data_IF_581310931651
#
_entry.id   IF_581310931651
#
_cell.length_a   1.000
_cell.length_b   1.000
_cell.length_c   1.000
_cell.angle_alpha   90.00
_cell.angle_beta   90.00
_cell.angle_gamma   90.00
#
_symmetry.space_group_name_H-M   'P 1'
#
loop_
_entity.id
_entity.type
_entity.pdbx_description
1 polymer ?
#
# COMPACT_ATOMS: atom_id res chain seq x y z
N UNK A 1 -4.27 -7.76 12.17
CA UNK A 1 -3.21 -6.72 12.37
C UNK A 1 -2.69 -6.04 13.60
N UNK A 2 -3.85 -6.29 14.59
CA UNK A 2 -3.00 -5.72 16.22
C UNK A 2 -1.46 -7.09 16.22
N UNK A 3 -1.55 -7.93 16.54
CA UNK A 3 -0.22 -8.66 16.09
C UNK A 3 0.80 -8.50 15.93
N UNK A 4 0.64 -8.28 14.11
CA UNK A 4 1.70 -7.81 13.58
C UNK A 4 2.16 -6.29 13.84
N UNK A 5 1.25 -5.71 14.33
CA UNK A 5 2.15 -4.12 15.10
C UNK A 5 2.46 -4.63 16.28
N UNK A 6 2.37 -5.14 17.21
CA UNK A 6 3.02 -5.63 18.23
C UNK A 6 4.20 -6.08 18.35
N UNK A 7 4.11 -7.05 17.46
CA UNK A 7 5.72 -7.25 16.84
C UNK A 7 6.39 -6.48 16.28
N UNK A 8 5.94 -5.71 15.46
CA UNK A 8 6.96 -5.20 14.77
C UNK A 8 7.66 -3.51 15.70
N UNK A 9 6.59 -3.15 16.36
CA UNK A 9 6.68 -2.48 17.87
C UNK A 9 7.68 -2.65 18.52
N UNK A 10 7.52 -4.18 19.01
CA UNK A 10 8.79 -4.96 20.05
C UNK A 10 10.20 -5.31 19.56
N UNK A 11 10.27 -5.30 18.02
CA UNK A 11 11.05 -5.40 16.97
C UNK A 11 11.97 -3.93 17.60
N UNK A 12 11.62 -3.24 16.79
CA UNK A 12 11.55 -1.39 16.49
C UNK A 12 12.59 -0.75 18.55
N UNK A 13 11.55 -1.73 19.45
CA UNK A 13 11.80 -0.82 20.49
C UNK A 13 13.57 -1.06 20.82
N UNK A 14 13.68 -2.78 20.60
CA UNK A 14 15.06 -2.92 20.92
C UNK A 14 15.99 -1.68 19.95
N UNK A 15 16.11 -2.02 18.94
CA UNK A 15 16.79 -0.99 17.93
C UNK A 15 16.80 0.38 18.94
N UNK A 16 16.08 0.91 19.05
CA UNK A 16 15.60 2.59 19.36
C UNK A 16 16.32 2.88 21.03
N UNK A 17 16.32 1.36 22.17
CA UNK A 17 16.98 1.55 23.20
C UNK A 17 18.44 1.71 22.83
N UNK A 18 18.60 0.74 22.05
CA UNK A 18 20.32 1.07 21.54
C UNK A 18 21.11 2.09 21.15
N UNK A 19 20.16 2.53 20.24
CA UNK A 19 20.28 3.84 19.78
C UNK A 19 20.43 4.89 21.04
N UNK A 20 18.93 4.78 21.71
CA UNK A 20 19.22 6.10 22.70
C UNK A 20 20.60 5.64 24.09
N UNK A 21 20.89 4.19 24.07
CA UNK A 21 22.29 4.13 24.87
C UNK A 21 23.60 4.52 24.21
N UNK A 22 23.37 4.70 22.85
CA UNK A 22 24.56 4.99 22.20
C UNK A 22 24.70 6.58 21.85
N UNK A 23 23.77 7.27 22.52
CA UNK A 23 23.95 8.44 22.41
C UNK A 23 23.01 9.28 21.57
N UNK A 24 22.20 8.40 20.61
CA UNK A 24 21.43 8.66 19.54
C UNK A 24 19.98 9.33 20.38
N UNK A 25 19.87 10.90 20.08
CA UNK A 25 18.87 11.76 20.57
C UNK A 25 17.46 11.22 20.16
N UNK A 26 16.43 10.18 20.18
CA UNK A 26 15.41 9.89 19.10
C UNK A 26 14.16 10.79 20.69
N UNK A 27 13.83 11.58 20.07
CA UNK A 27 13.40 12.22 21.47
C UNK A 27 11.69 11.78 21.52
N UNK A 28 11.05 10.59 20.73
CA UNK A 28 10.08 9.95 20.62
C UNK A 28 10.00 9.08 22.01
N UNK A 29 9.15 9.66 22.73
CA UNK A 29 8.65 8.55 24.09
C UNK A 29 7.91 7.28 23.85
N UNK A 30 6.82 7.81 22.52
CA UNK A 30 5.93 6.85 22.21
C UNK A 30 6.30 6.29 21.13
N UNK A 31 6.74 5.14 20.39
CA UNK A 31 7.26 4.41 19.40
C UNK A 31 5.82 4.10 18.38
N UNK A 32 4.97 4.20 18.34
CA UNK A 32 3.90 4.04 17.77
C UNK A 32 4.23 5.40 16.85
N UNK A 33 4.36 6.53 17.08
CA UNK A 33 4.38 7.65 16.53
C UNK A 33 5.63 8.10 15.94
N UNK A 34 6.68 7.22 15.72
CA UNK A 34 7.87 7.44 15.47
C UNK A 34 7.98 7.08 14.09
N UNK A 35 7.95 8.44 13.15
CA UNK A 35 8.09 8.56 11.67
C UNK A 35 9.34 8.61 11.20
N UNK A 36 9.78 7.65 10.10
CA UNK A 36 10.57 7.86 9.30
C UNK A 36 11.42 9.24 8.91
N UNK A 37 10.74 10.23 9.72
CA UNK A 37 11.26 11.78 9.43
C UNK A 37 12.03 12.41 10.50
N UNK A 38 11.67 11.44 12.13
CA UNK A 38 12.10 11.74 13.19
C UNK A 38 13.43 11.15 13.26
N UNK A 39 13.51 9.93 12.27
CA UNK A 39 15.19 9.14 12.67
C UNK A 39 15.86 9.77 11.68
N UNK A 40 15.22 10.77 10.62
CA UNK A 40 15.97 11.18 9.66
C UNK A 40 16.87 12.43 10.16
N UNK A 41 16.15 12.99 10.94
CA UNK A 41 16.71 14.06 11.73
C UNK A 41 17.46 13.78 13.12
N UNK A 42 17.25 12.70 13.28
CA UNK A 42 18.30 12.00 14.60
C UNK A 42 19.63 11.45 14.31
N UNK A 43 19.95 11.30 12.93
CA UNK A 43 20.51 10.62 11.97
C UNK A 43 21.43 12.18 11.99
N UNK A 44 20.99 13.00 11.08
CA UNK A 44 21.44 14.43 10.92
C UNK A 44 22.42 14.91 12.06
N UNK A 45 21.29 15.14 13.17
CA UNK A 45 21.94 15.40 14.54
C UNK A 45 23.42 14.55 15.25
N UNK A 46 23.21 12.92 14.88
CA UNK A 46 24.00 12.64 15.29
C UNK A 46 25.56 12.78 14.07
N UNK A 47 25.22 12.87 13.07
CA UNK A 47 26.42 13.26 12.17
C UNK A 47 27.40 14.49 12.97
N UNK A 48 26.10 15.51 12.86
CA UNK A 48 26.55 16.73 13.48
C UNK A 48 27.52 16.59 14.53
N UNK A 49 27.15 16.02 15.45
CA UNK A 49 27.66 15.92 16.51
C UNK A 49 28.93 14.70 16.34
N UNK A 50 29.32 14.12 15.70
CA UNK A 50 30.64 13.47 15.10
C UNK A 50 31.40 14.15 14.68
N UNK A 51 31.07 15.65 14.17
CA UNK A 51 31.86 16.85 13.89
C UNK A 51 32.55 17.18 14.83
N UNK A 52 31.69 17.69 15.93
CA UNK A 52 31.80 18.09 17.24
C UNK A 52 33.21 17.22 18.42
N UNK A 53 32.93 16.14 17.83
CA UNK A 53 33.48 15.03 19.20
C UNK A 53 34.05 14.09 18.59
N UNK A 54 35.16 14.18 17.69
CA UNK A 54 35.70 12.81 17.41
C UNK A 54 35.93 11.67 17.87
N UNK A 55 35.84 11.71 19.16
CA UNK A 55 36.06 10.77 20.32
C UNK A 55 34.68 9.26 19.43
N UNK A 56 33.98 9.55 19.66
CA UNK A 56 32.83 8.75 19.38
C UNK A 56 32.52 8.51 17.33
N UNK A 57 33.67 8.58 17.04
CA UNK A 57 34.08 8.76 15.24
C UNK A 57 33.87 7.17 15.42
N UNK A 58 34.45 6.12 16.33
CA UNK A 58 34.54 4.89 16.48
C UNK A 58 33.34 3.92 16.33
N UNK A 59 32.42 4.81 17.32
CA UNK A 59 30.96 4.02 17.59
C UNK A 59 30.00 4.47 15.74
N UNK A 60 30.26 5.86 15.15
CA UNK A 60 29.82 5.94 14.26
C UNK A 60 28.89 4.56 13.06
N UNK A 61 29.99 4.01 12.26
CA UNK A 61 29.75 2.56 11.25
C UNK A 61 28.54 2.07 12.06
N UNK A 62 28.47 1.67 13.78
CA UNK A 62 27.06 0.80 14.52
C UNK A 62 26.34 1.52 14.42
N UNK A 63 26.04 3.15 14.77
CA UNK A 63 24.81 3.93 15.42
C UNK A 63 24.26 4.11 13.82
N UNK A 64 25.29 4.12 12.86
CA UNK A 64 24.45 4.32 11.13
C UNK A 64 23.94 3.11 11.02
N UNK A 65 24.24 1.94 11.29
CA UNK A 65 23.61 0.46 10.37
C UNK A 65 22.47 0.76 11.39
N UNK A 66 22.33 0.89 13.01
CA UNK A 66 21.01 0.89 13.67
C UNK A 66 19.70 2.00 13.66
N UNK A 67 20.55 2.46 13.35
CA UNK A 67 19.63 4.03 12.28
C UNK A 67 18.73 3.57 11.01
N UNK A 68 19.76 2.53 10.53
CA UNK A 68 19.25 2.42 9.10
C UNK A 68 18.12 1.64 9.46
N UNK A 69 18.80 0.56 10.15
CA UNK A 69 17.14 -0.54 10.69
C UNK A 69 16.28 0.33 11.36
N UNK A 70 16.49 1.01 12.40
CA UNK A 70 15.25 1.80 12.91
C UNK A 70 14.09 2.46 11.56
N UNK A 71 15.27 3.36 10.74
CA UNK A 71 14.52 3.73 9.68
C UNK A 71 13.47 3.08 8.67
N UNK A 72 13.96 1.61 8.53
CA UNK A 72 13.60 0.61 7.62
C UNK A 72 12.09 0.03 8.53
N UNK A 73 12.25 -0.14 9.89
CA UNK A 73 10.98 -0.40 10.77
C UNK A 73 10.01 0.36 10.83
N UNK A 74 10.22 1.66 10.92
CA UNK A 74 9.57 2.93 11.09
C UNK A 74 8.88 3.06 9.59
N UNK A 75 9.47 2.85 8.84
CA UNK A 75 8.58 2.83 6.92
C UNK A 75 7.69 1.89 7.07
N UNK A 76 7.76 0.03 7.72
CA UNK A 76 7.35 -0.62 7.72
C UNK A 76 6.06 -0.91 8.77
N UNK A 77 6.26 0.44 9.98
CA UNK A 77 5.10 0.47 10.62
C UNK A 77 3.89 1.58 9.89
N UNK A 78 4.88 2.49 8.98
CA UNK A 78 4.13 3.35 8.26
C UNK A 78 3.21 2.56 7.37
N UNK A 79 3.78 1.29 6.59
CA UNK A 79 2.70 0.79 5.47
C UNK A 79 1.61 0.69 5.92
N UNK A 80 2.04 -0.43 7.19
CA UNK A 80 1.33 -1.33 8.32
C UNK A 80 -0.18 -0.41 8.80
N UNK A 81 0.26 1.05 8.78
CA UNK A 81 -0.87 1.69 9.02
C UNK A 81 -1.86 2.29 8.17
N UNK A 82 -1.40 2.61 6.76
CA UNK A 82 -1.59 2.96 5.75
C UNK A 82 -2.34 2.08 4.57
N UNK A 83 -2.27 1.34 4.18
CA UNK A 83 -1.63 -0.36 3.19
C UNK A 83 -1.98 -1.50 3.67
N UNK A 84 -1.35 -1.73 4.77
CA UNK A 84 -2.11 -3.11 5.60
C UNK A 84 -0.80 -4.24 5.50
N UNK A 85 -1.19 -5.19 5.90
CA UNK A 85 -0.25 -6.15 6.26
C UNK A 85 0.55 -6.47 4.61
N UNK A 86 -0.02 -7.19 3.34
CA UNK A 86 0.44 -7.49 2.26
C UNK A 86 1.39 -6.52 1.98
N UNK A 87 1.30 -4.91 1.72
CA UNK A 87 1.83 -3.93 1.43
C UNK A 87 3.63 -4.01 2.60
N UNK A 88 2.96 -4.10 3.85
CA UNK A 88 4.19 -4.42 4.66
C UNK A 88 4.97 -5.51 4.53
N UNK A 89 4.36 -6.75 4.47
CA UNK A 89 5.19 -8.03 3.58
C UNK A 89 6.11 -8.13 2.57
N UNK A 90 5.60 -7.06 1.11
CA UNK A 90 6.03 -6.99 0.41
C UNK A 90 7.48 -6.13 0.33
N UNK A 91 7.70 -5.10 0.94
CA UNK A 91 8.49 -4.16 1.72
C UNK A 91 9.56 -5.23 2.90
N UNK A 92 8.76 -5.86 3.50
CA UNK A 92 9.99 -6.60 4.95
C UNK A 92 10.77 -7.89 3.51
N UNK A 93 10.00 -8.19 2.87
CA UNK A 93 10.53 -9.32 2.25
C UNK A 93 11.53 -9.03 1.00
N UNK A 94 11.52 -7.59 0.36
CA UNK A 94 12.59 -7.13 -0.78
C UNK A 94 13.50 -7.08 0.26
N UNK A 95 13.38 -6.35 1.32
CA UNK A 95 14.69 -6.21 2.48
C UNK A 95 15.20 -7.14 2.95
N UNK A 96 14.20 -8.59 3.06
CA UNK A 96 15.10 -9.83 3.57
C UNK A 96 15.63 -10.34 2.64
N UNK A 97 15.24 -10.30 1.00
CA UNK A 97 15.53 -10.58 0.01
C UNK A 97 17.20 -10.01 -0.08
N UNK A 98 17.31 -8.88 -0.65
CA UNK A 98 18.30 -7.82 -0.59
C UNK A 98 19.44 -7.88 0.63
N UNK A 99 19.41 -8.30 1.28
CA UNK A 99 19.75 -8.11 2.99
C UNK A 99 20.56 -9.90 2.68
N UNK A 100 20.05 -10.98 1.81
CA UNK A 100 20.60 -12.53 1.84
C UNK A 100 20.85 -12.79 0.54
N UNK A 101 21.11 -11.51 -0.24
CA UNK A 101 21.99 -11.37 -1.53
C UNK A 101 23.46 -11.28 -1.26
N UNK A 102 24.04 -12.08 -1.61
CA UNK A 102 26.04 -11.76 -1.07
C UNK A 102 26.15 -10.41 -2.39
N UNK A 103 25.89 -10.08 -3.38
CA UNK A 103 25.66 -9.31 -4.31
C UNK A 103 25.28 -7.71 -3.73
N UNK A 104 24.53 -7.80 -2.97
CA UNK A 104 24.47 -6.44 -2.33
C UNK A 104 25.06 -6.19 -1.04
N UNK A 105 25.06 -5.09 -1.41
CA UNK A 105 25.75 -4.37 0.41
C UNK A 105 24.86 -4.13 1.33
N UNK A 106 24.97 -4.77 2.17
CA UNK A 106 24.35 -4.86 3.59
C UNK A 106 24.67 -4.22 4.73
N UNK A 107 24.36 -3.87 5.47
CA UNK A 107 24.74 -3.30 6.84
C UNK A 107 25.13 -4.28 7.83
N UNK A 108 25.94 -4.87 8.91
CA UNK A 108 25.95 -5.82 9.41
C UNK A 108 24.47 -5.98 10.68
N UNK A 109 23.94 -4.72 11.04
CA UNK A 109 23.17 -4.09 11.73
C UNK A 109 21.40 -4.98 10.76
N UNK A 110 21.78 -4.85 9.67
CA UNK A 110 20.51 -5.32 9.01
C UNK A 110 20.64 -6.68 8.99
N UNK A 111 21.70 -7.43 8.80
CA UNK A 111 21.98 -8.90 8.42
C UNK A 111 22.07 -9.56 9.82
N UNK A 112 22.18 -8.84 11.11
CA UNK A 112 21.65 -9.46 12.35
C UNK A 112 20.59 -9.17 12.79
N UNK A 113 19.63 -8.15 12.16
CA UNK A 113 18.38 -8.13 12.37
C UNK A 113 17.47 -9.29 11.57
N UNK A 114 17.71 -9.29 10.41
CA UNK A 114 16.99 -10.40 9.13
C UNK A 114 17.36 -12.01 10.65
N UNK A 115 18.62 -12.50 10.74
CA UNK A 115 18.63 -13.59 11.19
C UNK A 115 18.26 -13.02 12.53
N UNK A 116 17.97 -12.22 13.15
CA UNK A 116 17.17 -12.57 15.03
C UNK A 116 16.15 -13.46 14.77
N UNK A 117 15.84 -14.17 15.96
CA UNK A 117 14.65 -14.66 16.30
C UNK A 117 13.24 -14.17 16.54
N UNK A 118 13.40 -12.94 16.57
CA UNK A 118 12.69 -11.95 16.70
C UNK A 118 11.33 -11.90 15.40
N UNK A 119 12.54 -11.35 14.62
CA UNK A 119 12.48 -10.97 13.29
C UNK A 119 11.37 -12.36 12.57
N UNK A 120 12.40 -13.14 12.25
CA UNK A 120 12.27 -14.64 11.88
C UNK A 120 10.88 -15.16 12.09
N UNK A 121 10.03 -14.90 12.95
CA UNK A 121 9.03 -15.35 14.16
C UNK A 121 8.26 -14.18 13.35
N UNK A 122 7.96 -12.79 13.36
CA UNK A 122 7.57 -11.95 12.80
C UNK A 122 7.36 -12.21 11.23
N UNK A 123 8.40 -12.18 10.65
CA UNK A 123 7.61 -12.29 8.87
C UNK A 123 7.43 -13.78 8.72
N UNK A 124 8.00 -15.36 9.46
CA UNK A 124 6.99 -16.53 9.30
C UNK A 124 5.57 -15.83 9.54
N UNK A 125 4.75 -15.15 10.37
CA UNK A 125 3.63 -14.65 10.96
C UNK A 125 3.00 -13.96 9.93
N UNK A 126 3.57 -13.13 9.12
CA UNK A 126 3.21 -11.98 8.34
C UNK A 126 3.17 -13.23 6.91
N UNK A 127 3.89 -13.94 6.30
CA UNK A 127 4.00 -14.85 5.26
C UNK A 127 2.61 -15.96 5.38
N UNK A 128 2.41 -16.33 6.44
CA UNK A 128 1.37 -17.42 6.93
C UNK A 128 -0.10 -16.47 6.53
N UNK A 129 -0.21 -15.50 7.16
CA UNK A 129 -1.02 -14.11 6.99
C UNK A 129 -1.10 -13.77 5.61
N UNK A 130 -0.28 -13.69 4.61
CA UNK A 130 -0.21 -13.71 3.00
C UNK A 130 -0.64 -14.86 2.13
N UNK A 131 -0.18 -15.67 2.67
CA UNK A 131 -0.39 -17.22 2.02
C UNK A 131 -1.64 -17.31 1.97
N UNK A 132 -2.41 -16.99 3.01
CA UNK A 132 -3.88 -17.11 2.49
C UNK A 132 -4.57 -16.25 1.20
N UNK A 133 -5.07 -16.68 0.10
CA UNK A 133 -5.48 -15.57 -1.08
C UNK A 133 -6.49 -14.60 -0.05
N UNK A 134 -7.70 -15.42 0.41
CA UNK A 134 -8.75 -14.41 0.99
C UNK A 134 -8.67 -13.22 2.38
N UNK A 135 -7.02 -13.48 2.75
CA UNK A 135 -6.55 -12.63 3.30
C UNK A 135 -7.20 -11.25 2.92
N UNK A 136 -7.82 -10.66 3.72
CA UNK A 136 -7.95 -8.80 3.58
C UNK A 136 -7.10 -8.54 4.93
N UNK A 137 -5.87 -7.66 4.04
CA UNK A 137 -4.99 -7.49 5.09
C UNK A 137 -5.12 -5.58 5.64
N UNK A 138 -6.26 -5.26 5.43
CA UNK A 138 -6.34 -4.21 6.49
C UNK A 138 -8.11 -3.59 6.54
N UNK A 139 -8.21 -2.89 7.51
CA UNK A 139 -9.78 -2.81 7.93
C UNK A 139 -10.63 -1.75 7.07
N UNK A 140 -9.59 -1.13 6.29
CA UNK A 140 -10.41 -0.01 5.07
C UNK A 140 -10.71 -0.87 3.88
N UNK A 141 -10.05 -1.47 4.00
CA UNK A 141 -10.30 -2.72 2.70
C UNK A 141 -11.66 -3.41 2.47
N UNK A 142 -11.53 -3.76 3.65
CA UNK A 142 -13.08 -4.62 4.69
C UNK A 142 -14.08 -3.87 4.10
N UNK A 143 -13.87 -2.15 4.88
CA UNK A 143 -15.32 -1.42 4.36
C UNK A 143 -15.54 -0.97 2.78
N UNK A 144 -14.65 -0.85 2.23
CA UNK A 144 -14.51 -0.33 0.72
C UNK A 144 -15.08 -1.75 0.17
N UNK A 145 -14.90 -3.09 -0.04
CA UNK A 145 -15.88 -3.91 -0.45
C UNK A 145 -17.45 -3.92 0.16
N UNK A 146 -17.36 -4.06 1.39
CA UNK A 146 -18.97 -3.48 2.05
C UNK A 146 -19.54 -2.47 1.04
N UNK A 147 -19.00 -1.16 1.17
CA UNK A 147 -19.66 -0.62 0.18
C UNK A 147 -20.03 -0.61 -0.82
N UNK A 148 -18.94 -1.07 -1.96
CA UNK A 148 -19.01 -1.34 -3.38
C UNK A 148 -20.30 -2.87 -3.71
N UNK A 149 -20.20 -3.77 -2.44
CA UNK A 149 -20.97 -4.89 -2.21
C UNK A 149 -22.29 -4.51 -2.24
N UNK A 150 -22.61 -3.75 -1.40
CA UNK A 150 -23.88 -2.53 -0.62
C UNK A 150 -24.61 -2.19 -2.10
N UNK A 151 -24.18 -1.49 -2.76
CA UNK A 151 -23.86 -0.33 -3.82
C UNK A 151 -24.19 -1.11 -5.15
N UNK A 152 -23.69 -2.17 -5.53
CA UNK A 152 -23.58 -3.25 -6.65
C UNK A 152 -24.99 -4.09 -6.36
N UNK A 153 -25.17 -4.38 -5.29
CA UNK A 153 -26.54 -4.98 -4.54
C UNK A 153 -27.79 -4.58 -5.49
N UNK A 154 -27.82 -3.04 -4.27
CA UNK A 154 -28.78 -2.18 -4.49
C UNK A 154 -28.98 -1.91 -5.68
N UNK A 155 -28.19 -1.96 -6.56
CA UNK A 155 -28.37 -0.93 -8.36
C UNK A 155 -29.08 -2.36 -9.24
N UNK A 156 -28.20 -3.64 -8.78
CA UNK A 156 -29.10 -5.04 -8.89
C UNK A 156 -30.69 -4.89 -8.43
N UNK A 157 -30.92 -4.46 -7.81
CA UNK A 157 -32.51 -4.89 -7.27
C UNK A 157 -33.44 -4.03 -8.13
N UNK A 158 -32.92 -2.70 -8.57
CA UNK A 158 -33.52 -1.74 -9.46
C UNK A 158 -33.90 -2.15 -10.85
N UNK A 159 -32.97 -3.31 -11.14
CA UNK A 159 -32.32 -3.73 -12.39
C UNK A 159 -33.45 -4.60 -12.91
N UNK A 160 -34.26 -5.72 -11.90
CA UNK A 160 -34.68 -6.83 -12.10
C UNK A 160 -36.38 -6.48 -12.31
N UNK A 161 -36.53 -6.72 -13.75
CA UNK A 161 -38.07 -6.16 -13.62
C UNK A 161 -39.21 -6.91 -13.45
N UNK A 162 -40.22 -6.38 -12.80
CA UNK A 162 -40.99 -6.86 -12.26
C UNK A 162 -42.22 -7.11 -13.63
N UNK A 163 -41.47 -7.30 -14.77
CA UNK A 163 -42.45 -7.64 -16.17
C UNK A 163 -41.38 -8.79 -17.14
N UNK A 164 -41.71 -9.11 -18.18
CA UNK A 164 -41.38 -10.04 -19.08
C UNK A 164 -40.72 -8.74 -20.17
N UNK A 165 -39.33 -8.13 -20.11
CA UNK A 165 -39.53 -7.60 -21.28
C UNK A 165 -39.02 -7.81 -22.67
N UNK A 166 -39.41 -7.38 -23.86
CA UNK A 166 -39.18 -8.14 -24.80
C UNK A 166 -37.41 -8.18 -25.26
N UNK A 167 -37.14 -9.36 -26.28
CA UNK A 167 -35.93 -9.13 -26.69
C UNK A 167 -35.46 -8.23 -27.33
N UNK A 168 -34.60 -7.48 -26.82
CA UNK A 168 -33.98 -5.80 -27.35
C UNK A 168 -32.69 -5.94 -26.68
N UNK A 169 -31.65 -6.00 -27.84
CA UNK A 169 -30.29 -5.95 -27.91
C UNK A 169 -29.76 -5.72 -26.54
N UNK A 170 -28.62 -6.75 -26.53
CA UNK A 170 -27.13 -6.28 -25.49
C UNK A 170 -26.53 -4.86 -25.09
N UNK A 171 -26.88 -4.15 -25.98
CA UNK A 171 -27.01 -3.02 -25.69
C UNK A 171 -27.44 -2.25 -24.68
N UNK A 172 -28.54 -2.95 -24.38
CA UNK A 172 -30.11 -1.79 -22.97
C UNK A 172 -29.28 -2.61 -21.60
N UNK A 173 -29.64 -4.04 -21.94
CA UNK A 173 -28.30 -4.54 -20.46
C UNK A 173 -27.66 -3.85 -20.26
N UNK A 174 -26.49 -3.49 -20.61
CA UNK A 174 -25.11 -2.57 -20.63
C UNK A 174 -25.19 -1.34 -20.16
N UNK A 175 -26.36 -0.58 -19.96
CA UNK A 175 -27.17 0.88 -19.44
C UNK A 175 -27.32 0.58 -18.54
N UNK A 176 -27.69 -0.86 -18.10
CA UNK A 176 -28.09 -0.85 -16.30
C UNK A 176 -27.07 -1.25 -15.02
N UNK A 177 -25.49 -1.33 -15.89
CA UNK A 177 -24.74 -1.25 -15.24
C UNK A 177 -24.36 -0.69 -14.29
N UNK A 178 -24.22 -0.44 -13.01
CA UNK A 178 -23.51 0.73 -12.42
C UNK A 178 -22.59 0.23 -12.60
N UNK A 179 -21.46 1.85 -12.83
CA UNK A 179 -20.15 1.98 -12.83
C UNK A 179 -19.32 2.65 -11.56
N UNK A 180 -18.38 2.27 -10.97
CA UNK A 180 -17.57 2.77 -9.93
C UNK A 180 -15.96 3.09 -10.52
N UNK A 181 -15.79 4.26 -9.56
CA UNK A 181 -14.36 4.86 -9.55
C UNK A 181 -13.39 4.51 -7.91
N UNK A 182 -12.71 4.12 -8.24
CA UNK A 182 -11.83 4.26 -6.61
C UNK A 182 -10.21 4.42 -7.26
N UNK A 183 -10.32 6.06 -6.72
CA UNK A 183 -8.77 6.39 -6.21
C UNK A 183 -7.97 6.31 -5.02
N UNK A 184 -6.85 5.87 -5.55
CA UNK A 184 -5.74 6.06 -4.65
C UNK A 184 -4.55 6.26 -4.94
N UNK A 185 -4.02 6.89 -3.77
CA UNK A 185 -2.58 7.77 -4.20
C UNK A 185 -1.46 6.84 -4.41
N UNK A 186 -1.27 5.70 -4.10
CA UNK A 186 -0.44 4.89 -4.11
C UNK A 186 -0.84 3.19 -5.20
N UNK A 187 0.07 2.84 -6.02
CA UNK A 187 -0.06 1.90 -6.77
C UNK A 187 -0.05 0.53 -5.96
N UNK A 188 0.42 0.20 -4.99
CA UNK A 188 0.46 -0.67 -4.40
C UNK A 188 -0.88 -0.89 -3.93
N UNK A 189 -1.81 0.07 -3.00
CA UNK A 189 -3.16 0.12 -2.52
C UNK A 189 -3.83 -0.33 -4.28
N UNK A 190 -3.56 0.00 -5.38
CA UNK A 190 -4.24 -0.07 -6.38
C UNK A 190 -4.27 -1.77 -6.41
N UNK A 191 -2.88 -2.48 -6.46
CA UNK A 191 -2.80 -3.67 -6.54
C UNK A 191 -3.24 -4.63 -5.65
N UNK A 192 -4.04 -4.32 -4.49
CA UNK A 192 -4.14 -4.84 -3.65
C UNK A 192 -5.86 -4.73 -3.48
N UNK A 193 -6.23 -3.47 -4.09
CA UNK A 193 -7.68 -3.00 -4.01
C UNK A 193 -8.48 -4.23 -5.34
N UNK A 194 -7.64 -3.96 -6.12
CA UNK A 194 -7.48 -5.16 -7.73
C UNK A 194 -7.96 -6.39 -6.86
N UNK A 195 -7.15 -6.84 -6.59
CA UNK A 195 -6.74 -8.41 -5.80
C UNK A 195 -7.79 -8.73 -5.14
N UNK A 196 -8.54 -7.64 -4.37
CA UNK A 196 -9.55 -7.99 -3.01
C UNK A 196 -10.64 -7.64 -3.85
N UNK A 197 -10.89 -7.52 -5.01
CA UNK A 197 -12.20 -7.28 -5.64
C UNK A 197 -12.55 -8.12 -6.65
N UNK A 198 -11.09 -8.90 -7.14
CA UNK A 198 -11.40 -9.99 -8.27
C UNK A 198 -12.06 -11.20 -7.67
N UNK A 199 -12.14 -11.44 -6.19
CA UNK A 199 -12.89 -12.23 -5.97
C UNK A 199 -14.49 -12.33 -5.92
N UNK A 200 -15.09 -11.20 -6.02
CA UNK A 200 -16.04 -10.85 -6.16
C UNK A 200 -16.82 -10.66 -7.61
N UNK A 201 -15.84 -11.37 -8.40
CA UNK A 201 -16.56 -11.43 -10.38
C UNK A 201 -17.73 -12.54 -10.06
N UNK A 202 -19.24 -12.65 -10.76
CA UNK A 202 -19.22 -11.46 -11.79
C UNK A 202 -19.98 -10.12 -11.43
N UNK A 203 -19.95 -9.95 -10.02
CA UNK A 203 -20.36 -9.03 -9.46
C UNK A 203 -19.75 -7.78 -9.76
N UNK A 204 -18.73 -7.93 -9.02
CA UNK A 204 -17.67 -6.86 -9.44
C UNK A 204 -15.97 -7.27 -10.35
N UNK A 205 -16.29 -6.52 -11.24
CA UNK A 205 -15.19 -6.51 -12.81
C UNK A 205 -14.21 -5.31 -12.66
N UNK A 206 -13.54 -5.47 -11.75
CA UNK A 206 -12.32 -4.69 -11.37
C UNK A 206 -11.20 -4.59 -12.10
N UNK A 207 -10.53 -3.31 -12.94
CA UNK A 207 -9.73 -3.17 -13.44
C UNK A 207 -8.66 -1.51 -12.75
N UNK A 208 -7.05 -2.08 -12.78
CA UNK A 208 -6.51 -0.98 -11.86
C UNK A 208 -6.08 0.01 -13.58
N UNK A 209 -6.06 0.71 -13.21
CA UNK A 209 -5.66 2.41 -14.22
C UNK A 209 -4.44 2.94 -13.59
N UNK A 210 -2.81 2.77 -13.43
CA UNK A 210 -2.10 3.53 -12.77
C UNK A 210 -1.29 4.19 -14.31
N UNK A 211 -0.93 5.76 -13.80
CA UNK A 211 0.16 5.95 -14.85
C UNK A 211 0.95 5.49 -15.24
N UNK A 212 1.88 6.61 -16.32
CA UNK A 212 2.58 5.73 -17.34
C UNK A 212 4.23 5.24 -16.70
N UNK A 213 4.64 6.42 -15.56
CA UNK A 213 6.06 6.11 -15.16
C UNK A 213 5.98 4.66 -14.71
N UNK A 214 7.16 4.41 -15.18
CA UNK A 214 8.03 2.66 -14.25
C UNK A 214 8.68 2.93 -13.23
N UNK A 215 8.19 2.13 -12.22
CA UNK A 215 8.65 2.81 -10.63
C UNK A 215 8.74 1.47 -9.93
N UNK A 216 10.07 1.55 -8.91
CA UNK A 216 9.95 0.23 -7.87
C UNK A 216 8.63 -0.79 -7.62
N UNK A 217 6.86 -0.19 -8.04
CA UNK A 217 6.15 -0.91 -7.61
C UNK A 217 5.27 -1.02 -8.85
N UNK A 218 6.57 -1.53 -10.09
CA UNK A 218 5.44 -2.09 -11.53
C UNK A 218 5.67 -1.31 -12.41
N UNK A 219 5.76 -1.73 -13.20
CA UNK A 219 5.30 -1.58 -14.60
C UNK A 219 4.49 -0.38 -15.09
N UNK A 220 4.26 0.94 -15.21
CA UNK A 220 3.39 1.92 -15.63
C UNK A 220 2.98 1.66 -17.28
N UNK A 221 1.18 1.98 -17.34
CA UNK A 221 0.57 1.48 -18.46
C UNK A 221 1.20 2.44 -19.64
N UNK A 222 1.27 2.21 -21.15
CA UNK A 222 1.08 3.12 -21.70
C UNK A 222 -0.02 4.02 -22.56
N UNK A 223 0.02 4.84 -22.79
CA UNK A 223 -1.29 5.88 -23.24
C UNK A 223 -2.33 4.28 -23.92
N UNK A 224 -1.54 3.76 -24.86
CA UNK A 224 -2.66 2.83 -25.92
C UNK A 224 -3.41 1.72 -24.83
N UNK A 225 -2.64 1.37 -24.08
CA UNK A 225 -3.30 0.73 -23.17
C UNK A 225 -4.37 1.53 -21.89
N UNK A 226 -3.95 2.61 -21.59
CA UNK A 226 -4.61 3.59 -20.53
C UNK A 226 -6.20 3.67 -21.66
N UNK A 227 -6.08 4.09 -22.77
CA UNK A 227 -7.11 3.99 -24.02
C UNK A 227 -8.17 2.78 -23.96
N UNK A 228 -7.47 1.30 -24.14
CA UNK A 228 -7.88 0.40 -23.93
C UNK A 228 -8.73 0.14 -23.04
N UNK A 229 -7.89 0.43 -22.02
CA UNK A 229 -8.72 0.35 -20.39
C UNK A 229 -10.44 0.59 -20.44
N UNK A 230 -10.26 2.32 -20.90
CA UNK A 230 -11.21 3.45 -21.06
C UNK A 230 -12.79 2.60 -21.69
N UNK A 231 -11.94 2.31 -22.88
CA UNK A 231 -12.76 1.62 -23.71
C UNK A 231 -13.67 0.61 -23.13
N UNK A 232 -12.88 -0.34 -22.56
CA UNK A 232 -13.43 -1.48 -21.95
C UNK A 232 -14.18 -1.17 -20.40
N UNK A 233 -14.03 -0.31 -20.16
CA UNK A 233 -14.79 0.40 -18.89
C UNK A 233 -15.84 0.84 -19.58
N UNK A 234 -16.09 1.66 -20.71
CA UNK A 234 -17.23 2.69 -21.56
C UNK A 234 -18.13 1.34 -21.82
N UNK A 235 -17.94 0.05 -22.55
CA UNK A 235 -18.49 -0.86 -22.68
C UNK A 235 -18.62 -1.70 -21.93
N UNK A 236 -18.99 -1.44 -20.50
CA UNK A 236 -19.11 -2.04 -19.58
C UNK A 236 -18.39 -3.79 -19.38
N UNK A 237 -17.41 -3.77 -19.99
CA UNK A 237 -16.33 -5.18 -19.91
C UNK A 237 -16.05 -5.44 -18.37
N UNK A 238 -16.14 -3.91 -18.19
CA UNK A 238 -15.65 -3.66 -16.48
C UNK A 238 -16.56 -2.52 -16.11
N UNK A 239 -17.00 -2.70 -14.78
CA UNK A 239 -17.95 -2.06 -14.28
C UNK A 239 -17.07 -0.74 -12.63
N UNK A 240 -15.55 -1.61 -12.98
CA UNK A 240 -14.85 -0.73 -11.24
C UNK A 240 -13.74 -0.43 -12.14
N UNK A 241 -13.30 0.77 -11.71
CA UNK A 241 -11.98 0.95 -11.97
C UNK A 241 -11.07 1.85 -10.96
N UNK A 242 -10.09 0.78 -10.69
CA UNK A 242 -9.05 1.58 -9.91
C UNK A 242 -8.23 2.30 -10.05
N UNK A 243 -7.95 3.46 -9.91
CA UNK A 243 -6.82 4.72 -10.13
C UNK A 243 -6.32 5.05 -9.40
N UNK A 244 -4.86 6.09 -9.60
CA UNK A 244 -3.95 6.33 -8.88
C UNK A 244 -4.20 7.44 -8.95
N UNK A 245 -4.13 8.50 -10.46
CA UNK A 245 -4.95 9.70 -11.02
C UNK A 245 -5.02 9.23 -12.31
N UNK A 246 -6.04 10.06 -12.68
CA UNK A 246 -6.80 10.11 -14.21
C UNK A 246 -6.94 11.86 -14.67
N UNK A 247 -7.18 12.76 -13.90
CA UNK A 247 -7.21 14.35 -14.21
C UNK A 247 -5.82 14.88 -15.01
N UNK A 248 -5.09 14.37 -14.55
CA UNK A 248 -3.73 15.06 -15.55
C UNK A 248 -3.99 14.91 -17.14
N UNK A 249 -4.40 13.48 -17.71
CA UNK A 249 -4.29 13.55 -18.99
C UNK A 249 -5.28 13.67 -19.42
N UNK A 250 -6.73 14.30 -18.98
CA UNK A 250 -7.58 15.11 -20.03
C UNK A 250 -8.45 13.55 -20.42
N UNK A 251 -8.65 12.90 -19.53
CA UNK A 251 -9.35 11.24 -20.22
C UNK A 251 -10.47 11.92 -20.06
N UNK A 252 -11.62 11.20 -21.44
CA UNK A 252 -12.85 11.24 -21.02
C UNK A 252 -13.09 9.85 -20.51
N UNK A 253 -13.48 9.43 -19.47
CA UNK A 253 -13.78 8.00 -18.57
C UNK A 253 -15.43 7.61 -18.64
N UNK A 254 -16.33 8.97 -19.13
CA UNK A 254 -17.73 8.82 -19.22
C UNK A 254 -18.42 8.60 -17.78
N UNK A 255 -19.75 9.13 -17.85
CA UNK A 255 -20.45 8.96 -16.41
C UNK A 255 -20.48 8.19 -15.70
N UNK A 256 -20.23 8.07 -14.35
CA UNK A 256 -19.83 7.05 -13.23
C UNK A 256 -21.23 7.56 -11.99
N UNK A 257 -21.25 6.36 -11.23
CA UNK A 257 -22.53 6.58 -10.57
C UNK A 257 -21.95 6.35 -9.03
N UNK A 258 -20.62 6.10 -8.93
CA UNK A 258 -19.88 5.97 -7.35
C UNK A 258 -18.32 6.40 -7.69
N UNK A 259 -17.83 7.95 -6.79
CA UNK A 259 -16.43 7.62 -6.72
C UNK A 259 -16.22 7.33 -5.40
N UNK A 260 -15.43 6.23 -4.95
CA UNK A 260 -14.45 6.21 -3.76
C UNK A 260 -13.11 6.89 -3.87
N UNK A 261 -13.04 8.22 -3.43
CA UNK A 261 -11.89 8.13 -2.10
C UNK A 261 -10.98 7.43 -1.62
N UNK A 262 -10.30 6.46 -1.70
CA UNK A 262 -9.47 5.28 -0.70
C UNK A 262 -8.53 6.25 0.21
N UNK A 263 -7.67 6.71 -0.01
CA UNK A 263 -6.64 7.16 0.74
C UNK A 263 -6.19 8.81 0.15
N UNK A 264 -7.06 9.39 -0.28
CA UNK A 264 -6.82 10.53 -1.09
C UNK A 264 -6.74 11.46 0.34
N UNK A 265 -5.27 12.23 0.19
CA UNK A 265 -5.80 13.58 1.19
C UNK A 265 -5.65 15.00 0.17
N UNK A 266 -6.06 14.54 -0.76
CA UNK A 266 -6.66 15.83 -1.50
C UNK A 266 -7.73 16.34 -1.94
N UNK A 267 -8.37 17.11 -2.06
CA UNK A 267 -9.61 18.13 -2.24
C UNK A 267 -10.13 17.15 -3.43
N UNK A 268 -11.41 16.36 -3.34
CA UNK A 268 -11.95 15.68 -4.26
C UNK A 268 -11.97 16.29 -5.73
N UNK A 269 -11.99 17.74 -5.81
CA UNK A 269 -11.61 18.31 -7.46
C UNK A 269 -10.80 17.64 -7.72
N UNK A 270 -9.03 17.52 -7.06
CA UNK A 270 -8.62 17.11 -7.73
C UNK A 270 -7.92 16.03 -8.88
N UNK A 271 -9.05 14.82 -8.28
CA UNK A 271 -9.22 13.66 -8.59
C UNK A 271 -10.33 13.59 -9.64
N UNK A 272 -11.24 14.38 -10.25
CA UNK A 272 -12.11 14.86 -10.88
C UNK A 272 -11.58 15.98 -11.86
N UNK A 273 -11.00 16.59 -11.80
CA UNK A 273 -10.39 18.19 -13.11
C UNK A 273 -9.49 17.18 -14.15
#
# INVERSE_FOLDING_TARGET
MRQVRADLLCILSTYVEDLRRLGCAIFCQDLTKLTHYQIHIARGNFRSGLRNNPSKSSLAGRVEGLLGVASTLSRAMQLLNQHGIRSTFSHIDSLRTDVMDPNVKSSRAKRDMVQGASFQGFYKRMADLVADPRFVGHPKLEHLIGILLEHFSREQALVTPTAPLPETDALETNRLCTRVIIFSQYRESVEEIVRALSEHEPLIRVMSFVGQSSGKSGKGLSQRQQLEIIRKFKSGNYNTLVATCIGEEGLDIGEVDLIVCYDSQGSPIRLLQ
#
